data_IF_769454176619
#
_entry.id   IF_769454176619
#
_cell.length_a   1.000
_cell.length_b   1.000
_cell.length_c   1.000
_cell.angle_alpha   90.00
_cell.angle_beta   90.00
_cell.angle_gamma   90.00
#
_symmetry.space_group_name_H-M   'P 1'
#
loop_
_entity.id
_entity.type
_entity.pdbx_description
1 polymer ?
#
# COMPACT_ATOMS: atom_id res chain seq x y z
N UNK A 1 -11.64 12.51 45.06
CA UNK A 1 -10.55 11.20 44.62
C UNK A 1 -11.73 10.42 43.34
N UNK A 2 -12.84 9.86 43.99
CA UNK A 2 -13.59 8.89 43.12
C UNK A 2 -14.18 9.99 41.64
N UNK A 3 -14.47 11.09 41.93
CA UNK A 3 -14.80 11.87 40.60
C UNK A 3 -13.48 11.73 39.48
N UNK A 4 -11.80 11.57 40.24
CA UNK A 4 -11.08 12.13 39.18
C UNK A 4 -10.79 10.66 38.71
N UNK A 5 -10.95 9.74 39.69
CA UNK A 5 -10.53 7.94 38.82
C UNK A 5 -11.26 7.67 37.88
N UNK A 6 -13.15 8.58 38.10
CA UNK A 6 -13.74 8.21 36.87
C UNK A 6 -13.24 9.07 35.85
N UNK A 7 -12.99 9.90 35.63
CA UNK A 7 -12.52 10.95 34.53
C UNK A 7 -11.48 10.02 34.11
N UNK A 8 -10.09 9.73 34.51
CA UNK A 8 -9.19 8.65 33.93
C UNK A 8 -9.76 7.10 33.53
N UNK A 9 -11.02 7.04 33.93
CA UNK A 9 -11.07 5.79 33.70
C UNK A 9 -11.96 5.67 32.00
N UNK A 10 -12.71 7.22 32.10
CA UNK A 10 -13.57 7.77 30.55
C UNK A 10 -12.80 8.00 29.54
N UNK A 11 -11.45 8.34 29.97
CA UNK A 11 -10.01 8.94 29.00
C UNK A 11 -9.60 7.77 28.57
N UNK A 12 -9.14 6.27 29.81
CA UNK A 12 -8.57 5.36 29.36
C UNK A 12 -9.78 4.30 28.13
N UNK A 13 -10.96 4.37 28.61
CA UNK A 13 -11.80 4.21 27.54
C UNK A 13 -12.03 4.76 26.39
N UNK A 14 -12.21 6.06 26.13
CA UNK A 14 -12.25 6.49 24.90
C UNK A 14 -10.74 6.87 23.99
N UNK A 15 -9.76 6.55 24.49
CA UNK A 15 -8.61 6.27 24.10
C UNK A 15 -8.44 5.30 23.42
N UNK A 16 -8.73 4.07 24.35
CA UNK A 16 -8.70 2.52 23.47
C UNK A 16 -9.91 2.16 22.59
N UNK A 17 -10.96 3.31 22.31
CA UNK A 17 -11.90 2.96 21.17
C UNK A 17 -11.10 4.16 20.05
N UNK A 18 -10.75 4.74 20.36
CA UNK A 18 -9.87 5.73 19.18
C UNK A 18 -8.82 4.73 18.57
N UNK A 19 -7.89 3.96 19.46
CA UNK A 19 -6.98 3.34 18.80
C UNK A 19 -7.20 2.07 18.44
N UNK A 20 -8.40 1.54 18.23
CA UNK A 20 -9.03 0.45 17.92
C UNK A 20 -9.83 0.79 16.42
N UNK A 21 -9.90 1.72 16.35
CA UNK A 21 -10.82 2.55 15.40
C UNK A 21 -10.14 2.90 14.06
N UNK A 22 -8.45 3.66 14.75
CA UNK A 22 -7.48 3.93 13.91
C UNK A 22 -6.84 2.85 13.28
N UNK A 23 -6.42 1.93 14.23
CA UNK A 23 -6.24 0.42 13.97
C UNK A 23 -6.65 -0.19 12.57
N UNK A 24 -7.86 -0.71 12.80
CA UNK A 24 -8.75 -1.00 11.85
C UNK A 24 -9.10 -0.19 10.59
N UNK A 25 -9.31 1.19 10.45
CA UNK A 25 -9.07 1.94 9.19
C UNK A 25 -7.75 1.78 8.63
N UNK A 26 -6.50 1.81 9.63
CA UNK A 26 -5.30 2.42 8.76
C UNK A 26 -4.97 0.63 8.12
N UNK A 27 -5.51 -0.59 8.89
CA UNK A 27 -5.08 -1.99 7.87
C UNK A 27 -5.97 -1.29 6.87
N UNK A 28 -7.23 -1.33 6.44
CA UNK A 28 -8.23 -1.00 5.39
C UNK A 28 -7.49 -0.62 4.45
N UNK A 29 -6.78 1.03 4.91
CA UNK A 29 -6.51 1.75 4.31
C UNK A 29 -4.58 1.06 3.69
N UNK A 30 -4.05 -0.02 3.69
CA UNK A 30 -3.12 -0.44 3.96
C UNK A 30 -3.35 -1.50 2.93
N UNK A 31 -4.55 -2.20 2.81
CA UNK A 31 -5.03 -3.27 1.89
C UNK A 31 -5.54 -2.45 0.30
N UNK A 32 -5.78 -1.23 0.65
CA UNK A 32 -6.28 -0.80 -0.57
C UNK A 32 -5.52 -0.40 -1.41
N UNK A 33 -3.94 0.39 -0.69
CA UNK A 33 -3.13 0.57 -1.31
C UNK A 33 -2.09 -0.65 -2.06
N UNK A 34 -2.32 -1.96 -1.05
CA UNK A 34 -1.54 -2.77 -1.48
C UNK A 34 -2.64 -3.50 -2.63
N UNK A 35 -3.81 -3.67 -2.94
CA UNK A 35 -4.37 -3.96 -3.79
C UNK A 35 -4.36 -2.99 -5.33
N UNK A 36 -4.20 -1.93 -4.84
CA UNK A 36 -3.90 -0.55 -6.12
C UNK A 36 -2.31 -1.24 -6.84
N UNK A 37 -1.58 -1.48 -5.78
CA UNK A 37 0.14 -1.54 -6.20
C UNK A 37 -0.34 -3.38 -7.40
N UNK A 38 -0.61 -4.16 -6.96
CA UNK A 38 -1.21 -5.48 -7.67
C UNK A 38 -2.09 -5.10 -8.52
N UNK A 39 -3.18 -4.46 -8.90
CA UNK A 39 -3.83 -4.00 -10.15
C UNK A 39 -3.05 -3.38 -10.85
N UNK A 40 -2.50 -2.54 -10.73
CA UNK A 40 -1.03 -1.84 -11.57
C UNK A 40 -0.15 -3.20 -12.35
N UNK A 41 0.17 -3.94 -11.43
CA UNK A 41 1.20 -5.26 -11.98
C UNK A 41 0.24 -6.36 -12.92
N UNK A 42 -0.88 -6.37 -12.64
CA UNK A 42 -2.07 -7.08 -13.40
C UNK A 42 -2.41 -6.22 -14.84
N UNK A 43 -2.44 -4.70 -14.77
CA UNK A 43 -2.64 -4.06 -15.93
C UNK A 43 -1.60 -4.09 -16.90
N UNK A 44 -0.18 -4.14 -16.28
CA UNK A 44 1.25 -3.99 -16.77
C UNK A 44 1.80 -5.17 -17.46
N UNK A 45 1.76 -6.00 -16.38
CA UNK A 45 1.93 -7.50 -16.68
C UNK A 45 1.07 -8.71 -17.54
N UNK A 46 0.51 -8.28 -18.14
CA UNK A 46 -0.44 -8.29 -20.05
C UNK A 46 0.84 -8.48 -20.73
N UNK A 47 2.00 -7.80 -20.37
CA UNK A 47 3.13 -7.59 -21.49
C UNK A 47 4.04 -8.55 -20.78
N UNK A 48 3.99 -9.48 -19.96
CA UNK A 48 5.02 -10.33 -18.94
C UNK A 48 4.00 -11.75 -19.19
N UNK A 49 2.52 -11.92 -19.69
CA UNK A 49 1.97 -13.23 -19.49
C UNK A 49 1.36 -13.37 -18.20
N UNK A 50 1.11 -12.64 -17.62
CA UNK A 50 -0.22 -12.85 -16.31
C UNK A 50 -1.47 -12.46 -17.13
N UNK A 51 -2.50 -13.21 -16.57
CA UNK A 51 -3.58 -13.12 -17.01
C UNK A 51 -4.57 -11.88 -16.40
N UNK A 52 -4.36 -10.59 -17.63
CA UNK A 52 -4.19 -9.66 -17.63
C UNK A 52 -6.22 -9.25 -18.03
N UNK A 53 -7.07 -8.37 -16.93
CA UNK A 53 -7.84 -8.13 -17.62
C UNK A 53 -7.79 -7.37 -19.64
N UNK A 54 -8.65 -7.50 -19.85
CA UNK A 54 -8.64 -7.52 -21.56
C UNK A 54 -8.07 -5.60 -21.97
N UNK A 55 -7.38 -5.76 -23.31
CA UNK A 55 -6.89 -4.69 -23.56
C UNK A 55 -7.46 -3.44 -23.07
N UNK A 56 -8.78 -3.15 -23.38
CA UNK A 56 -9.58 -2.31 -23.88
C UNK A 56 -9.91 -1.76 -22.36
N UNK A 57 -10.27 -2.73 -21.60
CA UNK A 57 -10.86 -2.42 -19.98
C UNK A 57 -9.92 -1.71 -19.43
N UNK A 58 -8.19 -2.23 -19.52
CA UNK A 58 -7.04 -1.69 -18.93
C UNK A 58 -7.02 -0.13 -19.58
N UNK A 59 -7.23 -0.22 -20.76
CA UNK A 59 -6.49 1.36 -21.33
C UNK A 59 -7.72 2.20 -20.74
N UNK A 60 -9.34 1.89 -20.86
CA UNK A 60 -9.86 3.06 -19.59
C UNK A 60 -9.32 3.34 -18.55
N UNK A 61 -8.80 2.21 -17.38
CA UNK A 61 -8.40 2.33 -16.23
C UNK A 61 -7.36 3.16 -15.48
N UNK A 62 -6.55 2.90 -16.94
CA UNK A 62 -5.24 3.63 -16.44
C UNK A 62 -4.84 5.63 -16.41
N UNK A 63 -6.07 5.82 -17.16
CA UNK A 63 -6.27 7.15 -16.35
C UNK A 63 -6.53 7.37 -14.79
N UNK A 64 -7.38 6.89 -14.83
CA UNK A 64 -8.27 6.58 -13.27
C UNK A 64 -6.62 6.12 -12.17
N UNK A 65 -5.76 5.66 -12.84
CA UNK A 65 -4.54 5.37 -11.48
C UNK A 65 -3.34 6.17 -11.67
N UNK A 66 -3.41 7.75 -12.59
CA UNK A 66 -2.29 8.25 -13.09
C UNK A 66 -1.46 8.64 -11.87
N UNK A 67 -1.85 8.78 -10.61
CA UNK A 67 -1.17 8.93 -9.11
C UNK A 67 -0.35 7.45 -8.92
N UNK A 68 -0.96 6.67 -8.95
CA UNK A 68 -0.34 5.41 -8.45
C UNK A 68 0.51 4.70 -9.68
N UNK A 69 0.47 4.88 -11.14
CA UNK A 69 1.39 5.01 -11.85
C UNK A 69 2.52 5.83 -11.95
N UNK A 70 2.52 6.89 -11.15
CA UNK A 70 3.68 7.77 -10.90
C UNK A 70 4.15 7.51 -10.18
N UNK A 71 3.87 6.84 -9.07
CA UNK A 71 4.41 6.01 -7.97
C UNK A 71 5.03 4.33 -8.25
N UNK A 72 4.11 4.06 -8.95
CA UNK A 72 5.00 2.90 -9.48
C UNK A 72 6.12 2.93 -10.28
N UNK A 73 6.06 3.81 -11.23
CA UNK A 73 7.63 4.22 -11.87
C UNK A 73 8.27 4.63 -11.34
N UNK A 74 8.39 5.62 -9.87
CA UNK A 74 9.23 6.04 -9.64
C UNK A 74 10.17 4.75 -8.42
N UNK A 75 9.52 4.13 -8.23
CA UNK A 75 9.86 2.75 -7.25
C UNK A 75 10.49 1.57 -8.00
N UNK A 76 9.93 1.91 -9.58
CA UNK A 76 10.82 0.94 -10.68
C UNK A 76 11.73 1.79 -11.11
N UNK A 77 12.27 2.95 -10.99
CA UNK A 77 13.21 3.37 -11.04
C UNK A 77 14.61 3.32 -9.94
N UNK A 78 13.86 3.25 -8.80
CA UNK A 78 14.66 3.25 -8.11
C UNK A 78 14.95 1.84 -6.95
N UNK A 79 14.23 0.84 -8.16
CA UNK A 79 14.34 -0.91 -7.75
C UNK A 79 15.85 -1.43 -7.95
N UNK A 80 16.66 -0.13 -9.22
CA UNK A 80 17.82 -0.84 -9.27
C UNK A 80 19.13 -0.65 -8.22
N UNK A 81 18.84 0.62 -7.29
CA UNK A 81 18.94 0.50 -6.08
C UNK A 81 19.44 -0.57 -5.42
N UNK A 82 18.45 -1.01 -5.20
CA UNK A 82 17.59 -2.42 -4.06
C UNK A 82 18.50 -3.49 -4.73
N UNK A 83 18.03 -3.58 -6.31
CA UNK A 83 19.42 -4.92 -6.61
C UNK A 83 20.69 -4.63 -6.60
N UNK A 84 21.20 -3.56 -6.85
CA UNK A 84 22.20 -3.38 -6.64
C UNK A 84 22.71 -3.57 -5.52
N UNK A 85 22.44 -3.18 -4.42
CA UNK A 85 22.00 -3.43 -2.64
C UNK A 85 22.64 -5.26 -2.94
N UNK A 86 21.52 -5.72 -3.34
CA UNK A 86 21.51 -7.21 -3.60
C UNK A 86 22.25 -8.11 -3.94
N UNK A 87 22.93 -7.35 -5.17
CA UNK A 87 23.77 -7.98 -6.01
C UNK A 87 25.04 -7.91 -5.21
N UNK A 88 25.43 -6.82 -4.54
CA UNK A 88 26.65 -6.16 -3.52
C UNK A 88 26.72 -7.34 -2.37
N UNK A 89 25.31 -7.69 -2.09
CA UNK A 89 25.50 -8.79 -0.93
C UNK A 89 25.26 -10.36 -1.04
N UNK A 90 25.24 -10.58 -2.07
CA UNK A 90 25.56 -11.98 -3.13
C UNK A 90 27.37 -12.11 -3.54
N UNK A 91 27.97 -11.15 -3.64
CA UNK A 91 29.17 -11.00 -4.03
C UNK A 91 29.42 -11.66 -5.95
N UNK A 92 28.82 -11.28 -6.34
CA UNK A 92 28.09 -11.76 -7.33
C UNK A 92 28.94 -10.54 -8.64
N UNK A 93 30.15 -11.02 -8.97
CA UNK A 93 31.25 -9.94 -9.73
C UNK A 93 30.72 -10.37 -11.14
#
# INVERSE_FOLDING_TARGET
MLTKLWTYLKDFISGMDYVHREKAAGITQWEEKELENIFILLLTGSFSGIPAPPAFVAAELLPLLSREIKIFNQRAENSFDTLAEMTGLLDID
#
